data_IF_995160090282
#
_entry.id   IF_995160090282
#
_cell.length_a   1.000
_cell.length_b   1.000
_cell.length_c   1.000
_cell.angle_alpha   90.00
_cell.angle_beta   90.00
_cell.angle_gamma   90.00
#
_symmetry.space_group_name_H-M   'P 1'
#
loop_
_entity.id
_entity.type
_entity.pdbx_description
1 polymer ?
#
# COMPACT_ATOMS: atom_id res chain seq x y z
N UNK A 1 12.06 -9.50 27.78
CA UNK A 1 12.43 -8.24 27.04
C UNK A 1 11.05 -8.10 25.69
N UNK A 2 10.27 -6.76 26.03
CA UNK A 2 8.80 -6.74 25.51
C UNK A 2 9.60 -6.78 24.18
N UNK A 3 8.62 -7.88 23.32
CA UNK A 3 8.45 -7.99 21.81
C UNK A 3 7.78 -6.36 21.50
N UNK A 4 7.94 -5.90 21.37
CA UNK A 4 7.18 -4.25 20.34
C UNK A 4 7.04 -4.71 19.23
N UNK A 5 5.57 -5.17 19.27
CA UNK A 5 4.96 -5.33 18.14
C UNK A 5 4.36 -4.27 17.51
N UNK A 6 5.52 -3.54 16.74
CA UNK A 6 5.25 -2.17 15.77
C UNK A 6 4.33 -2.37 14.63
N UNK A 7 3.11 -2.47 14.57
CA UNK A 7 2.22 -2.39 13.18
C UNK A 7 2.75 -1.38 12.57
N UNK A 8 3.06 -1.34 11.36
CA UNK A 8 3.84 -0.99 9.90
C UNK A 8 3.61 0.91 10.51
N UNK A 9 4.27 1.39 11.41
CA UNK A 9 4.02 3.05 11.29
C UNK A 9 3.76 3.72 10.49
N UNK A 10 3.00 4.11 10.24
CA UNK A 10 2.31 5.00 9.08
C UNK A 10 2.69 6.66 9.63
N UNK A 11 4.15 7.00 8.42
CA UNK A 11 4.48 7.88 9.46
C UNK A 11 4.20 9.20 8.32
N UNK A 12 3.66 10.34 8.43
CA UNK A 12 3.09 11.72 8.20
C UNK A 12 3.93 12.72 8.06
N UNK A 13 3.97 13.09 6.91
CA UNK A 13 4.89 14.32 6.19
C UNK A 13 3.38 15.07 5.71
N UNK A 14 3.17 16.02 6.07
CA UNK A 14 2.48 17.25 5.68
C UNK A 14 0.93 16.13 5.03
N UNK A 15 1.17 16.64 3.27
CA UNK A 15 0.15 15.65 2.39
C UNK A 15 0.52 14.39 2.01
N UNK A 16 1.65 13.53 2.75
CA UNK A 16 1.93 12.29 1.89
C UNK A 16 2.69 11.54 3.38
N UNK A 17 1.96 10.40 3.14
CA UNK A 17 1.77 8.77 3.92
C UNK A 17 2.97 8.27 3.53
N UNK A 18 3.89 7.87 4.61
CA UNK A 18 5.34 6.84 3.77
C UNK A 18 5.07 5.98 4.33
N UNK A 19 4.69 4.49 4.40
CA UNK A 19 4.54 3.12 5.12
C UNK A 19 5.60 1.84 4.47
N UNK A 20 5.87 1.06 5.28
CA UNK A 20 6.44 -0.49 4.50
C UNK A 20 5.27 -1.04 3.96
N UNK A 21 5.40 -1.50 2.29
CA UNK A 21 4.48 -2.40 2.48
C UNK A 21 4.04 -3.64 3.19
N UNK A 22 3.19 -4.08 3.28
CA UNK A 22 2.50 -5.13 4.55
C UNK A 22 3.31 -6.65 3.52
N UNK A 23 3.13 -6.14 2.70
CA UNK A 23 3.75 -7.77 1.60
C UNK A 23 5.05 -7.84 1.41
N UNK A 24 5.85 -7.39 1.32
CA UNK A 24 7.10 -7.17 0.68
C UNK A 24 8.48 -6.43 1.46
N UNK A 25 7.69 -5.75 2.18
CA UNK A 25 8.17 -4.69 3.12
C UNK A 25 9.05 -3.46 2.70
N UNK A 26 9.08 -3.10 1.36
CA UNK A 26 9.78 -2.07 0.56
C UNK A 26 8.74 -0.99 0.92
N UNK A 27 9.28 0.17 1.17
CA UNK A 27 8.73 1.49 1.27
C UNK A 27 7.72 2.08 -0.06
N UNK A 28 6.59 2.49 0.32
CA UNK A 28 5.29 3.22 -0.16
C UNK A 28 5.27 4.46 0.36
N UNK A 29 4.99 4.83 -0.59
CA UNK A 29 4.69 6.89 -0.86
C UNK A 29 3.58 7.23 -1.25
N UNK A 30 2.03 7.55 -0.56
CA UNK A 30 0.71 7.79 -1.29
C UNK A 30 0.84 9.36 -1.24
N UNK A 31 0.21 10.08 -1.79
CA UNK A 31 -0.61 11.40 -1.55
C UNK A 31 -1.97 11.24 -0.82
N UNK A 32 -1.73 11.88 0.45
CA UNK A 32 -2.94 11.68 1.40
C UNK A 32 -4.44 12.13 0.28
N UNK A 33 -4.44 13.47 -0.09
CA UNK A 33 -5.42 14.20 -0.65
C UNK A 33 -5.76 13.28 -2.01
N UNK A 34 -5.43 12.06 -2.52
CA UNK A 34 -5.18 11.50 -3.96
C UNK A 34 -6.29 9.98 -3.45
N UNK A 35 -5.87 9.82 -2.17
CA UNK A 35 -6.59 8.52 -1.21
C UNK A 35 -7.97 8.79 -0.98
N UNK A 36 -8.58 7.96 -2.47
CA UNK A 36 -9.62 8.08 -2.39
C UNK A 36 -10.25 6.70 -1.96
N UNK A 37 -10.61 5.20 -2.42
CA UNK A 37 -11.11 4.27 -2.26
C UNK A 37 -10.36 3.60 -0.80
N UNK A 38 -9.41 3.69 -0.74
CA UNK A 38 -8.16 3.42 0.26
C UNK A 38 -7.21 1.91 0.01
N UNK A 39 -7.75 1.46 -1.44
CA UNK A 39 -7.28 -0.01 -1.64
C UNK A 39 -5.90 0.51 -2.87
N UNK A 40 -5.47 -0.28 -2.44
CA UNK A 40 -3.73 -0.30 -3.49
C UNK A 40 -3.55 -1.30 -3.54
N UNK A 41 -2.31 -1.48 -4.85
CA UNK A 41 -2.02 -2.31 -5.07
C UNK A 41 -0.29 -2.18 -5.00
N UNK A 42 0.58 -2.55 -4.55
CA UNK A 42 2.09 -2.36 -4.53
C UNK A 42 2.71 -2.35 -6.23
N UNK A 43 2.67 -1.30 -7.09
CA UNK A 43 2.55 -1.67 -7.79
C UNK A 43 2.88 0.25 -8.98
N UNK A 44 3.53 -0.22 -9.45
CA UNK A 44 4.09 1.46 -10.36
C UNK A 44 4.35 0.56 -11.42
N UNK A 45 3.86 1.03 -12.86
CA UNK A 45 4.03 0.65 -14.38
C UNK A 45 5.17 1.23 -14.40
N UNK A 46 6.45 0.91 -15.15
CA UNK A 46 7.57 1.41 -15.68
C UNK A 46 7.87 2.32 -16.61
N UNK A 47 6.70 1.27 -18.06
CA UNK A 47 6.56 2.61 -18.88
C UNK A 47 6.13 3.84 -18.67
N UNK A 48 4.71 4.05 -18.07
CA UNK A 48 4.46 4.92 -17.74
C UNK A 48 4.55 5.91 -16.17
N UNK A 49 4.88 5.38 -15.02
CA UNK A 49 5.08 5.64 -13.96
C UNK A 49 4.23 5.75 -13.11
N UNK A 50 2.79 5.18 -13.42
CA UNK A 50 1.27 5.03 -13.37
C UNK A 50 1.49 4.17 -12.35
N UNK A 51 0.61 4.35 -11.13
CA UNK A 51 -0.17 3.10 -10.16
C UNK A 51 -0.81 2.10 -10.57
N UNK A 52 -0.39 1.02 -10.69
CA UNK A 52 -1.32 -0.14 -10.75
C UNK A 52 -2.82 0.02 -10.45
N UNK A 53 -3.66 -0.45 -11.38
CA UNK A 53 -5.43 0.07 -10.79
C UNK A 53 -5.46 -0.95 -9.72
N UNK A 54 -6.34 -0.18 -8.56
CA UNK A 54 -6.73 -0.89 -7.77
C UNK A 54 -7.49 -2.16 -7.59
N UNK A 55 -8.32 -2.28 -8.33
CA UNK A 55 -9.23 -2.56 -8.97
C UNK A 55 -8.15 -4.50 -9.88
N UNK A 56 -7.45 -4.11 -10.53
CA UNK A 56 -6.83 -5.14 -11.03
C UNK A 56 -7.16 -6.63 -11.02
N UNK A 57 -7.11 -7.65 -11.70
CA UNK A 57 -7.19 -8.89 -11.53
C UNK A 57 -6.11 -9.51 -10.85
N UNK A 58 -6.09 -10.54 -9.84
CA UNK A 58 -4.53 -11.06 -9.26
C UNK A 58 -3.78 -11.74 -10.72
N UNK A 59 -3.90 -12.28 -11.92
CA UNK A 59 -3.43 -12.98 -12.79
C UNK A 59 -2.63 -11.68 -13.67
N UNK A 60 -3.47 -10.57 -13.52
CA UNK A 60 -2.74 -9.39 -14.07
C UNK A 60 -1.39 -9.32 -13.14
N UNK A 61 -1.92 -8.57 -11.98
CA UNK A 61 -0.67 -8.22 -11.22
C UNK A 61 0.21 -9.32 -10.91
N UNK A 62 -0.11 -10.94 -11.13
CA UNK A 62 1.01 -11.67 -11.33
C UNK A 62 2.08 -11.47 -12.51
N UNK A 63 0.84 -11.16 -13.67
CA UNK A 63 1.81 -11.35 -14.48
C UNK A 63 2.83 -10.18 -14.99
N UNK A 64 2.46 -8.73 -14.75
CA UNK A 64 2.85 -7.42 -14.41
C UNK A 64 4.31 -7.79 -13.78
N UNK A 65 4.06 -8.56 -12.49
CA UNK A 65 5.10 -8.93 -11.79
C UNK A 65 6.18 -10.04 -12.08
N UNK A 66 5.86 -10.73 -12.75
CA UNK A 66 6.58 -11.85 -13.01
C UNK A 66 7.50 -11.72 -14.61
N UNK A 67 6.80 -10.68 -15.34
CA UNK A 67 7.14 -10.01 -16.59
C UNK A 67 8.39 -8.23 -15.85
N UNK A 68 8.30 -8.56 -14.70
CA UNK A 68 8.67 -6.97 -14.77
C UNK A 68 8.70 -5.44 -15.42
N UNK A 69 7.02 -6.03 -15.05
CA UNK A 69 6.65 -4.48 -16.06
C UNK A 69 6.02 -3.68 -15.28
N UNK A 70 6.71 -3.81 -13.71
CA UNK A 70 5.91 -2.95 -12.24
C UNK A 70 7.41 -2.80 -11.32
N UNK A 71 7.22 -1.42 -10.46
CA UNK A 71 7.99 -1.78 -9.37
C UNK A 71 6.93 -1.89 -8.74
N UNK A 72 7.01 -2.88 -7.56
CA UNK A 72 6.54 -3.75 -6.47
C UNK A 72 6.33 -4.83 -6.52
N UNK A 73 6.03 -5.51 -5.85
CA UNK A 73 5.16 -6.84 -5.29
C UNK A 73 3.75 -6.74 -6.40
N UNK A 74 2.85 -6.42 -6.59
CA UNK A 74 1.42 -6.25 -6.82
C UNK A 74 1.02 -6.56 -6.05
N UNK A 75 0.65 -6.94 -5.08
CA UNK A 75 -0.42 -7.52 -4.00
C UNK A 75 -0.96 -6.34 -3.56
N UNK A 76 -2.55 -6.85 -3.28
CA UNK A 76 -3.17 -5.66 -2.73
C UNK A 76 -2.86 -5.37 -1.10
N UNK A 77 -3.53 -4.38 -1.18
CA UNK A 77 -3.34 -3.93 0.35
C UNK A 77 -4.23 -2.68 0.60
N UNK A 78 -4.86 -2.35 2.26
CA UNK A 78 -6.01 -1.04 2.63
C UNK A 78 -4.98 -0.31 3.12
N UNK A 79 -5.26 0.59 3.03
CA UNK A 79 -5.02 2.04 3.96
C UNK A 79 -6.42 2.40 4.27
N UNK A 80 -6.59 2.32 6.01
CA UNK A 80 -7.64 2.42 6.92
C UNK A 80 -7.12 3.64 7.66
N UNK A 81 -8.52 4.37 7.75
CA UNK A 81 -7.92 5.36 9.45
C UNK A 81 -8.57 4.54 10.50
N UNK A 82 -7.79 4.70 11.59
CA UNK A 82 -8.11 4.34 12.79
C UNK A 82 -9.65 5.44 12.90
N UNK A 83 -10.86 4.64 13.59
CA UNK A 83 -11.93 4.99 13.90
C UNK A 83 -12.03 5.46 15.28
N UNK A 84 -12.07 6.81 15.18
CA UNK A 84 -12.38 7.70 16.72
C UNK A 84 -12.05 7.20 18.19
N UNK A 85 -10.56 6.96 18.22
CA UNK A 85 -10.20 6.56 19.62
C UNK A 85 -8.87 6.49 19.68
N UNK A 86 -7.89 7.29 20.67
CA UNK A 86 -6.91 7.34 21.10
C UNK A 86 -5.19 7.49 20.24
N UNK A 87 -5.59 6.20 19.37
CA UNK A 87 -4.50 6.20 18.03
C UNK A 87 -5.24 7.13 16.95
N UNK A 88 -5.54 8.05 16.55
CA UNK A 88 -5.93 8.87 15.22
C UNK A 88 -4.92 8.77 13.73
N UNK A 89 -4.38 7.32 13.87
CA UNK A 89 -3.63 7.34 12.89
C UNK A 89 -3.88 6.44 11.42
N UNK A 90 -3.20 6.71 10.80
CA UNK A 90 -3.43 5.72 9.53
C UNK A 90 -2.82 4.30 9.22
N UNK A 91 -3.35 3.00 9.33
CA UNK A 91 -3.33 1.64 8.94
C UNK A 91 -3.28 1.48 8.09
N UNK A 92 -2.17 0.25 7.13
CA UNK A 92 -2.13 -0.72 6.72
C UNK A 92 -2.33 -1.76 6.74
N UNK A 93 -3.59 -2.54 5.98
CA UNK A 93 -4.13 -3.61 6.08
C UNK A 93 -3.61 -4.66 4.75
N UNK A 94 -3.48 -6.26 5.16
CA UNK A 94 -3.73 -6.99 4.01
C UNK A 94 -5.16 -7.10 3.07
N UNK A 95 -5.46 -6.93 2.14
CA UNK A 95 -6.28 -7.54 1.83
C UNK A 95 -6.53 -8.12 0.45
N UNK A 96 -7.51 -9.32 0.20
CA UNK A 96 -7.31 -10.28 -0.56
C UNK A 96 -8.02 -9.44 -2.06
N UNK A 97 -7.47 -9.94 -2.83
CA UNK A 97 -7.88 -9.64 -4.38
C UNK A 97 -9.88 -9.55 -4.12
N UNK A 98 -10.06 -8.21 -5.01
CA UNK A 98 -11.80 -8.49 -5.17
C UNK A 98 -12.21 -9.32 -6.28
#
# INVERSE_FOLDING_TARGET
MQENNESPSVIEDGAWLSFACPHCHVWVTVHRPEVNCGIFRHGVFRETGQPVPPHASQPDCEQWHATDQIWGCGKPFRLSRGAGGVDDGFRVDICDYI
#
